data_IF_352384593018
#
_entry.id   IF_352384593018
#
_cell.length_a   1.000
_cell.length_b   1.000
_cell.length_c   1.000
_cell.angle_alpha   90.00
_cell.angle_beta   90.00
_cell.angle_gamma   90.00
#
_symmetry.space_group_name_H-M   'P 1'
#
loop_
_entity.id
_entity.type
_entity.pdbx_description
1 polymer ?
#
# COMPACT_ATOMS: atom_id res chain seq x y z
N UNK A 1 -15.26 -1.55 -0.81
CA UNK A 1 -14.90 -0.37 -0.84
C UNK A 1 -13.64 -0.15 -1.91
N UNK A 2 -13.46 1.06 -2.15
CA UNK A 2 -12.09 1.49 -3.09
C UNK A 2 -12.19 3.01 -2.54
N UNK A 3 -10.99 3.60 -1.97
CA UNK A 3 -11.23 5.35 -2.36
C UNK A 3 -9.69 5.82 -2.24
N UNK A 4 -9.79 6.40 -3.27
CA UNK A 4 -7.98 7.12 -3.78
C UNK A 4 -8.12 8.36 -2.92
N UNK A 5 -6.86 8.50 -2.20
CA UNK A 5 -7.05 9.92 -1.98
C UNK A 5 -5.52 11.05 -2.76
N UNK A 6 -6.15 11.78 -3.68
CA UNK A 6 -5.34 12.69 -4.52
C UNK A 6 -5.50 13.87 -3.96
N UNK A 7 -4.34 14.53 -4.71
CA UNK A 7 -4.13 16.15 -4.24
C UNK A 7 -2.61 16.83 -4.40
N UNK A 8 -2.41 17.82 -4.58
CA UNK A 8 -1.07 18.45 -4.74
C UNK A 8 -0.23 17.98 -3.59
N UNK A 9 1.51 18.34 -3.97
CA UNK A 9 2.85 18.63 -2.94
C UNK A 9 1.89 18.71 -1.58
N UNK A 10 2.61 18.08 -0.45
CA UNK A 10 2.11 19.00 0.67
C UNK A 10 0.40 19.09 0.88
N UNK A 11 -0.46 18.23 0.68
CA UNK A 11 -1.82 18.72 0.47
C UNK A 11 -2.19 17.39 2.00
N UNK A 12 -1.84 16.90 2.55
CA UNK A 12 -1.35 15.98 3.32
C UNK A 12 -2.21 14.30 2.89
N UNK A 13 -2.25 14.13 1.98
CA UNK A 13 -2.44 12.74 1.23
C UNK A 13 -1.89 11.82 2.10
N UNK A 14 -0.71 11.16 2.45
CA UNK A 14 -0.31 10.69 3.05
C UNK A 14 -0.62 10.03 4.51
N UNK A 15 -1.05 11.76 4.91
CA UNK A 15 -1.52 11.90 6.44
C UNK A 15 -2.98 11.38 6.59
N UNK A 16 -3.36 11.77 5.19
CA UNK A 16 -5.35 11.41 5.34
C UNK A 16 -5.24 9.76 5.00
N UNK A 17 -4.66 9.19 4.10
CA UNK A 17 -4.80 8.03 4.19
C UNK A 17 -4.55 7.18 5.35
N UNK A 18 -3.44 7.49 6.08
CA UNK A 18 -3.04 6.68 7.11
C UNK A 18 -4.21 6.88 8.02
N UNK A 19 -4.40 8.21 8.54
CA UNK A 19 -5.84 8.52 9.65
C UNK A 19 -6.97 7.50 8.91
N UNK A 20 -7.53 7.50 7.79
CA UNK A 20 -8.28 6.70 7.37
C UNK A 20 -7.94 5.29 7.24
N UNK A 21 -7.19 4.54 6.81
CA UNK A 21 -6.98 3.02 6.78
C UNK A 21 -6.72 2.72 8.28
N UNK A 22 -5.81 3.28 9.02
CA UNK A 22 -5.88 2.85 10.54
C UNK A 22 -7.49 3.44 11.08
N UNK A 23 -8.02 4.31 10.63
CA UNK A 23 -9.40 4.36 11.89
C UNK A 23 -10.22 3.26 11.02
N UNK A 24 -10.42 2.83 9.98
CA UNK A 24 -11.32 1.49 9.49
C UNK A 24 -10.81 0.15 9.70
N UNK A 25 -9.32 -0.05 9.68
CA UNK A 25 -8.87 -1.23 10.68
C UNK A 25 -9.28 -1.48 12.32
N UNK A 26 -9.07 -0.44 12.94
CA UNK A 26 -9.96 -0.55 14.10
C UNK A 26 -11.06 -0.67 14.40
N UNK A 27 -11.95 -0.54 13.54
CA UNK A 27 -13.08 -0.48 13.02
C UNK A 27 -14.00 -2.50 13.43
N UNK A 28 -12.62 -2.81 12.64
CA UNK A 28 -12.77 -4.47 12.20
C UNK A 28 -12.94 -4.29 10.70
N UNK A 29 -12.69 -3.15 9.87
CA UNK A 29 -12.84 -3.28 8.35
C UNK A 29 -11.58 -3.54 8.32
N UNK A 30 -11.86 -5.00 7.23
CA UNK A 30 -10.69 -5.35 6.43
C UNK A 30 -10.22 -4.30 5.57
N UNK A 31 -8.91 -3.69 5.62
CA UNK A 31 -8.55 -2.93 5.55
C UNK A 31 -6.90 -2.87 4.67
N UNK A 32 -6.37 -2.62 3.31
CA UNK A 32 -5.44 -2.69 2.68
C UNK A 32 -5.52 -1.03 2.62
N UNK A 33 -4.06 -0.86 2.43
CA UNK A 33 -3.32 0.52 2.10
C UNK A 33 -2.64 0.00 1.09
N UNK A 34 -2.61 0.49 -0.05
CA UNK A 34 -2.03 0.89 -1.27
C UNK A 34 -0.90 1.94 -0.90
N UNK A 35 0.19 1.97 -1.04
CA UNK A 35 1.30 3.72 -1.00
C UNK A 35 2.08 3.61 -2.83
N UNK A 36 1.47 4.55 -3.83
CA UNK A 36 1.05 4.70 -4.92
C UNK A 36 2.34 5.97 -5.02
N UNK A 37 2.81 6.37 -4.33
CA UNK A 37 3.14 7.89 -4.37
C UNK A 37 5.35 7.37 -4.96
N UNK A 38 5.43 8.36 -5.52
CA UNK A 38 6.88 8.27 -6.30
C UNK A 38 8.31 8.39 -5.10
N UNK A 39 7.93 8.68 -3.81
CA UNK A 39 8.64 8.36 -2.10
C UNK A 39 7.81 7.99 -1.30
N UNK A 40 7.38 6.79 -1.56
CA UNK A 40 6.44 5.99 -0.23
C UNK A 40 6.60 6.13 1.44
N UNK A 41 6.03 6.81 1.45
CA UNK A 41 6.09 7.51 3.01
C UNK A 41 5.06 6.72 3.89
N UNK A 42 3.94 6.54 3.25
CA UNK A 42 2.59 5.53 4.18
C UNK A 42 3.01 4.80 5.31
N UNK A 43 4.05 3.90 5.11
CA UNK A 43 5.05 2.74 6.02
C UNK A 43 5.20 3.58 7.41
N UNK A 44 5.67 4.37 7.16
CA UNK A 44 6.10 5.54 8.30
C UNK A 44 4.52 6.33 8.87
N UNK A 45 3.97 7.02 8.32
CA UNK A 45 2.18 7.36 8.79
C UNK A 45 1.65 6.37 9.63
N UNK A 46 1.81 4.92 8.83
CA UNK A 46 1.09 4.02 9.53
C UNK A 46 1.58 3.48 10.55
N UNK A 47 3.09 4.11 11.17
CA UNK A 47 3.33 2.72 12.39
C UNK A 47 4.54 2.11 12.06
N UNK A 48 5.00 1.47 10.67
CA UNK A 48 5.42 0.35 10.61
C UNK A 48 6.91 0.36 10.79
N UNK A 49 7.39 1.65 11.40
CA UNK A 49 9.16 2.06 11.63
C UNK A 49 9.72 1.68 9.77
N UNK A 50 10.53 2.42 10.14
CA UNK A 50 11.86 2.96 9.08
C UNK A 50 12.11 1.49 8.06
N UNK A 51 12.63 0.19 9.00
CA UNK A 51 13.17 -0.65 8.05
C UNK A 51 12.19 -1.69 7.69
N UNK A 52 10.84 -1.72 8.79
CA UNK A 52 9.44 -2.45 7.49
C UNK A 52 9.39 -1.16 6.39
N UNK A 53 9.47 -0.12 6.19
CA UNK A 53 8.50 0.62 5.25
C UNK A 53 10.29 0.71 4.05
N UNK A 54 11.47 0.69 4.40
CA UNK A 54 12.34 0.66 3.59
C UNK A 54 12.18 -0.71 2.95
N UNK A 55 11.85 -2.05 3.65
CA UNK A 55 12.01 -3.32 2.77
C UNK A 55 10.59 -3.64 1.89
N UNK A 56 9.96 -2.79 1.90
CA UNK A 56 8.40 -2.80 1.20
C UNK A 56 9.26 -1.99 -0.14
N UNK A 57 9.72 -0.68 -0.19
CA UNK A 57 10.36 -0.18 -1.34
C UNK A 57 10.90 -0.74 -1.60
N UNK A 58 12.32 -1.59 -1.04
CA UNK A 58 13.23 -2.25 -1.57
C UNK A 58 12.79 -3.47 -2.56
N UNK A 59 11.51 -4.20 -1.89
CA UNK A 59 10.46 -5.33 -2.86
C UNK A 59 10.22 -4.94 -4.11
N UNK A 60 9.57 -3.15 -3.71
CA UNK A 60 9.19 -2.74 -4.77
C UNK A 60 10.01 -2.54 -6.47
N UNK A 61 11.64 -1.84 -5.94
CA UNK A 61 12.21 -1.39 -6.74
C UNK A 61 13.04 -3.14 -7.34
N UNK A 62 12.91 -4.05 -6.51
CA UNK A 62 13.38 -5.01 -7.61
C UNK A 62 12.10 -5.77 -8.24
N UNK A 63 10.96 -5.19 -8.35
CA UNK A 63 9.68 -5.80 -8.91
C UNK A 63 9.86 -4.83 -10.56
N UNK A 64 10.79 -3.43 -10.04
CA UNK A 64 10.50 -2.21 -11.05
C UNK A 64 11.90 -2.37 -12.20
N UNK A 65 12.98 -3.40 -11.63
CA UNK A 65 14.02 -3.76 -12.28
C UNK A 65 13.73 -4.68 -13.28
N UNK A 66 12.99 -5.71 -12.68
CA UNK A 66 12.80 -6.83 -13.12
C UNK A 66 12.87 -8.38 -12.46
N UNK A 67 14.52 -7.56 -12.02
CA UNK A 67 14.58 -8.72 -10.46
C UNK A 67 13.79 -9.77 -9.68
N UNK A 68 12.54 -9.32 -9.85
CA UNK A 68 11.11 -10.26 -9.20
C UNK A 68 10.03 -9.83 -9.88
N UNK A 69 9.34 -10.99 -10.13
CA UNK A 69 8.08 -10.57 -10.54
C UNK A 69 6.86 -10.22 -10.70
N UNK A 70 6.22 -9.62 -11.31
CA UNK A 70 5.09 -9.21 -11.29
C UNK A 70 3.57 -9.75 -10.76
N UNK A 71 3.04 -9.42 -9.05
CA UNK A 71 1.94 -10.31 -9.08
C UNK A 71 0.40 -10.45 -10.43
N UNK A 72 0.33 -11.70 -10.65
CA UNK A 72 -0.77 -11.89 -11.42
C UNK A 72 -1.98 -11.43 -10.81
N UNK A 73 -2.57 -11.21 -9.98
CA UNK A 73 -3.71 -10.52 -9.32
C UNK A 73 -3.12 -10.04 -7.57
N UNK A 74 -4.82 -9.59 -7.41
CA UNK A 74 -4.63 -9.16 -6.52
C UNK A 74 -3.97 -9.31 -5.26
N UNK A 75 -5.22 -10.54 -5.18
CA UNK A 75 -4.86 -12.21 -4.37
C UNK A 75 -2.96 -11.80 -3.91
N UNK A 76 -2.58 -12.34 -4.70
CA UNK A 76 -1.42 -12.84 -5.42
C UNK A 76 -0.42 -11.71 -4.83
N UNK A 77 -0.66 -10.43 -5.13
CA UNK A 77 -0.01 -9.21 -4.73
C UNK A 77 -0.22 -8.80 -3.17
N UNK A 78 -1.43 -9.22 -2.31
CA UNK A 78 -1.13 -9.78 -1.22
C UNK A 78 -0.41 -10.63 0.07
N UNK A 79 -0.26 -11.51 -0.98
CA UNK A 79 0.37 -13.02 -0.36
C UNK A 79 1.72 -12.32 -0.45
N UNK A 80 2.14 -12.05 -1.40
CA UNK A 80 3.87 -11.77 -1.60
C UNK A 80 4.15 -10.81 -1.55
N UNK A 81 3.53 -8.98 -1.21
CA UNK A 81 4.01 -7.80 -1.31
C UNK A 81 3.34 -7.49 0.05
N UNK A 82 2.41 -7.47 0.26
CA UNK A 82 1.43 -6.76 1.53
C UNK A 82 1.92 -6.97 2.82
N UNK A 83 2.36 -6.60 3.60
CA UNK A 83 2.70 -6.72 5.08
C UNK A 83 1.50 -6.05 6.03
N UNK A 84 1.13 -6.94 7.04
CA UNK A 84 0.75 -6.55 8.15
C UNK A 84 0.69 -5.69 9.20
N UNK A 85 0.45 -4.80 8.99
CA UNK A 85 0.57 -3.25 10.40
C UNK A 85 -0.15 -3.29 12.05
N UNK A 86 0.29 -2.27 12.42
CA UNK A 86 -0.72 -1.93 13.77
C UNK A 86 -2.09 -2.07 13.57
N UNK A 87 -3.10 -2.67 14.75
CA UNK A 87 -4.57 -2.19 14.12
C UNK A 87 -5.32 -2.91 12.90
N UNK A 88 -4.40 -4.38 12.42
CA UNK A 88 -4.34 -4.82 11.52
C UNK A 88 -4.78 -4.25 10.12
N UNK A 89 -4.08 -3.14 9.90
CA UNK A 89 -3.95 -2.91 8.22
C UNK A 89 -2.87 -3.48 7.85
N UNK A 90 -3.27 -3.60 6.57
CA UNK A 90 -2.51 -4.13 5.63
C UNK A 90 -2.06 -3.28 4.85
N UNK A 91 -0.08 -3.36 4.43
CA UNK A 91 0.18 -2.47 3.60
C UNK A 91 0.98 -3.02 2.43
N UNK A 92 0.88 -2.42 1.19
CA UNK A 92 1.57 -2.37 0.21
C UNK A 92 2.12 -1.52 -0.78
N UNK A 93 3.32 -1.14 -1.36
CA UNK A 93 4.02 -0.24 -2.04
C UNK A 93 3.55 -0.33 -3.36
N UNK A 94 3.27 0.15 -4.43
CA UNK A 94 2.92 -0.18 -6.01
C UNK A 94 3.45 0.74 -6.89
N UNK A 95 4.06 0.36 -7.90
CA UNK A 95 4.39 1.51 -8.62
C UNK A 95 3.64 1.73 -9.94
N UNK A 96 3.07 0.92 -10.44
CA UNK A 96 2.16 0.87 -11.25
C UNK A 96 0.76 -0.56 -11.15
N UNK A 97 -0.49 -0.48 -11.77
CA UNK A 97 -1.11 -1.27 -11.65
C UNK A 97 -1.66 -1.35 -13.32
N UNK A 98 -1.29 -2.75 -13.77
CA UNK A 98 -1.44 -2.93 -15.05
C UNK A 98 -3.07 -3.83 -15.24
N UNK A 99 -3.51 -3.67 -16.43
CA UNK A 99 -4.39 -4.60 -16.55
C UNK A 99 -5.30 -4.11 -15.18
N UNK A 100 -5.82 -3.51 -14.82
CA UNK A 100 -6.93 -3.77 -13.54
C UNK A 100 -8.47 -4.52 -14.45
N UNK A 101 -8.19 -5.54 -13.75
CA UNK A 101 -9.81 -5.94 -14.44
C UNK A 101 -10.58 -5.78 -13.48
N UNK A 102 -11.77 -5.16 -13.96
CA UNK A 102 -13.04 -4.58 -12.89
C UNK A 102 -12.79 -5.89 -12.24
N UNK A 103 -12.90 -5.81 -11.02
CA UNK A 103 -12.95 -7.12 -9.81
C UNK A 103 -14.48 -7.20 -9.90
N UNK A 104 -14.79 -8.82 -9.76
CA UNK A 104 -16.25 -9.46 -9.32
C UNK A 104 -17.06 -8.22 -8.78
N UNK A 105 -18.18 -8.05 -9.21
CA UNK A 105 -19.46 -7.17 -9.35
C UNK A 105 -20.01 -7.77 -7.76
#
# INVERSE_FOLDING_TARGET
MKVAVVGKGGSGKTTTAAVLARTLARRGVPTLALDCDTNPNLGLSLGFGEERTESLIAVRDAVDEGDQEHAGSAEELLARFAIEGPDGVRLAVVSAIQNPEPGCP
#
